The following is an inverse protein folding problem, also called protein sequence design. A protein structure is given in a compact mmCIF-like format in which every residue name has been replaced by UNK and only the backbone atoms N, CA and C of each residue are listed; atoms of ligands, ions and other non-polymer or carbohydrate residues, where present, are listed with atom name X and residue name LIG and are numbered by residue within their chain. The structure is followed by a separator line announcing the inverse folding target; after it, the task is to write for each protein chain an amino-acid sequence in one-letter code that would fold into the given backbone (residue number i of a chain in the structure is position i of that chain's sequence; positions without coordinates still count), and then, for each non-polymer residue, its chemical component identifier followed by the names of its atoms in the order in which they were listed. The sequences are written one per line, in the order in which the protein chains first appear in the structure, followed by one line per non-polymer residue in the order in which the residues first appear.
data_IF_014141257774
#
_entry.id   IF_014141257774
#
_cell.length_a   1.000
_cell.length_b   1.000
_cell.length_c   1.000
_cell.angle_alpha   90.00
_cell.angle_beta   90.00
_cell.angle_gamma   90.00
#
_symmetry.space_group_name_H-M   'P 1'
#
loop_
_entity.id
_entity.type
_entity.pdbx_description
1 polymer ?
#
# COMPACT_ATOMS: atom_id res chain seq x y z
N UNK A 1 10.62 23.28 2.99
CA UNK A 1 11.72 21.84 2.92
C UNK A 1 12.81 22.36 2.56
N UNK A 2 13.73 21.97 3.41
CA UNK A 2 15.45 21.71 3.04
C UNK A 2 15.37 20.18 1.93
N UNK A 3 16.05 20.65 0.63
CA UNK A 3 15.58 19.78 -0.71
C UNK A 3 15.56 18.57 -0.80
N UNK A 4 14.67 17.86 -1.34
CA UNK A 4 14.63 16.10 -1.43
C UNK A 4 16.28 15.86 -1.77
N UNK A 5 16.84 14.91 -1.97
CA UNK A 5 18.29 14.43 -1.91
C UNK A 5 17.72 12.81 -2.58
N UNK A 6 18.77 12.31 -2.92
CA UNK A 6 18.79 11.48 -4.56
C UNK A 6 19.42 10.05 -2.51
N UNK A 7 18.58 9.18 -2.49
CA UNK A 7 18.79 8.24 -1.31
C UNK A 7 17.82 8.69 0.13
N UNK A 8 17.60 9.67 0.42
CA UNK A 8 16.21 9.80 1.06
C UNK A 8 15.16 8.88 1.37
N UNK A 9 14.82 8.52 2.49
CA UNK A 9 13.86 7.79 2.91
C UNK A 9 12.69 8.04 3.98
N UNK A 10 11.43 8.14 3.18
CA UNK A 10 10.23 8.75 3.98
C UNK A 10 9.56 7.13 3.89
N UNK A 11 9.07 7.44 5.57
CA UNK A 11 8.55 6.29 6.24
C UNK A 11 7.50 6.99 6.90
N UNK A 12 6.37 5.87 6.35
CA UNK A 12 4.74 6.28 6.92
C UNK A 12 3.96 5.25 7.90
N UNK A 13 4.26 5.00 8.88
CA UNK A 13 3.93 4.30 9.84
C UNK A 13 2.01 4.53 9.65
N UNK A 14 1.46 3.75 10.27
CA UNK A 14 0.17 3.80 10.50
C UNK A 14 -0.23 4.90 11.72
N UNK A 15 -1.43 5.41 10.91
CA UNK A 15 -1.83 6.73 11.91
C UNK A 15 -3.31 6.87 12.35
N UNK A 16 -4.13 5.88 11.21
CA UNK A 16 -5.45 5.67 11.48
C UNK A 16 -6.34 6.66 10.70
N UNK A 17 -5.52 7.92 9.68
CA UNK A 17 -5.94 8.50 8.91
C UNK A 17 -4.63 9.09 7.51
N UNK A 18 -5.60 9.35 6.58
CA UNK A 18 -4.66 9.92 5.28
C UNK A 18 -3.33 10.26 5.63
N UNK A 19 -1.94 10.34 4.96
CA UNK A 19 -0.65 11.01 5.07
C UNK A 19 -0.81 11.96 3.80
N UNK A 20 -0.54 13.18 3.48
CA UNK A 20 0.47 13.46 2.32
C UNK A 20 1.47 14.21 2.19
N UNK A 21 2.36 13.89 1.13
CA UNK A 21 3.76 14.64 1.10
C UNK A 21 3.25 15.31 -0.45
N UNK A 22 4.35 16.20 -1.25
CA UNK A 22 4.51 16.92 -2.68
C UNK A 22 5.72 15.97 -2.79
N UNK A 23 6.03 15.22 -3.63
CA UNK A 23 7.05 15.16 -4.50
C UNK A 23 7.65 16.19 -5.35
N UNK A 24 9.26 16.48 -5.58
CA UNK A 24 9.23 16.33 -6.93
C UNK A 24 9.35 15.98 -8.18
N UNK A 25 9.30 16.82 -8.69
CA UNK A 25 10.24 15.69 -10.30
C UNK A 25 11.36 15.04 -10.16
N UNK A 26 11.70 13.73 -10.19
CA UNK A 26 12.46 12.71 -9.79
C UNK A 26 11.99 11.63 -10.14
N UNK A 27 12.83 10.14 -9.30
CA UNK A 27 12.57 9.00 -9.41
C UNK A 27 12.50 8.53 -8.06
N UNK A 28 11.18 7.85 -8.22
CA UNK A 28 10.91 7.46 -6.76
C UNK A 28 10.48 6.30 -6.49
N UNK A 29 11.15 4.81 -5.82
CA UNK A 29 10.92 3.74 -5.45
C UNK A 29 9.55 3.58 -4.54
N UNK A 30 8.60 3.33 -4.76
CA UNK A 30 7.23 3.27 -3.74
C UNK A 30 7.32 1.63 -3.19
N UNK A 31 7.11 1.31 -2.05
CA UNK A 31 6.80 0.27 -1.57
C UNK A 31 5.46 -0.02 -0.33
N UNK A 32 5.01 -0.69 -0.29
CA UNK A 32 3.69 -0.45 0.27
C UNK A 32 3.50 -2.09 1.10
N UNK A 33 2.91 -2.40 2.24
CA UNK A 33 2.58 -3.49 3.40
C UNK A 33 1.35 -3.59 3.31
N UNK A 34 0.90 -4.53 2.67
CA UNK A 34 -0.72 -4.64 4.16
C UNK A 34 -1.24 -4.70 4.98
N UNK A 35 -2.02 -4.37 5.63
CA UNK A 35 -2.40 -4.86 7.47
C UNK A 35 -2.41 -6.27 7.44
N UNK A 36 -2.51 -7.09 8.96
CA UNK A 36 -2.95 -8.37 9.06
C UNK A 36 -4.11 -7.86 9.67
N UNK A 37 -5.19 -9.15 9.13
CA UNK A 37 -6.45 -9.62 9.84
C UNK A 37 -6.01 -9.54 10.86
N UNK A 38 -7.73 -9.33 11.92
CA UNK A 38 -7.71 -9.87 13.07
C UNK A 38 -7.78 -11.03 13.55
N UNK A 39 -6.91 -11.62 14.56
CA UNK A 39 -7.25 -13.06 14.86
C UNK A 39 -7.89 -12.88 16.89
N UNK A 40 -8.39 -14.04 16.86
CA UNK A 40 -9.06 -14.51 18.27
C UNK A 40 -8.08 -15.16 19.00
N UNK A 41 -6.95 -16.29 18.77
CA UNK A 41 -6.40 -17.07 19.99
C UNK A 41 -4.36 -16.83 19.67
N UNK A 42 -4.25 -16.38 18.39
CA UNK A 42 -3.30 -16.33 17.66
C UNK A 42 -3.00 -15.67 16.46
N UNK A 43 -1.76 -14.93 16.27
CA UNK A 43 -1.59 -13.51 15.32
C UNK A 43 -1.51 -14.71 14.29
N UNK A 44 -0.96 -16.28 13.84
CA UNK A 44 -0.90 -16.65 12.76
C UNK A 44 -2.16 -17.06 12.26
N UNK A 45 -3.17 -16.77 12.60
CA UNK A 45 -4.23 -17.33 12.51
C UNK A 45 -5.06 -16.08 11.56
N UNK A 46 -4.85 -15.05 11.90
CA UNK A 46 -4.94 -13.50 10.99
C UNK A 46 -4.16 -13.82 9.66
N UNK A 47 -4.89 -13.72 8.69
CA UNK A 47 -4.01 -13.85 7.45
C UNK A 47 -3.28 -12.55 7.44
N UNK A 48 -2.14 -12.59 6.76
CA UNK A 48 -0.65 -11.83 6.77
C UNK A 48 -1.08 -10.90 5.94
N UNK A 49 -0.91 -9.62 5.78
CA UNK A 49 -0.75 -8.81 4.82
C UNK A 49 0.47 -8.83 3.50
N UNK A 50 0.17 -8.72 2.42
CA UNK A 50 0.91 -8.59 0.80
C UNK A 50 1.91 -7.48 1.27
N UNK A 51 2.69 -7.57 0.07
CA UNK A 51 3.59 -6.68 -0.30
C UNK A 51 3.52 -5.67 -1.90
N UNK A 52 3.70 -4.94 -2.02
CA UNK A 52 4.10 -4.22 -3.40
C UNK A 52 5.10 -3.39 -3.35
N UNK A 53 5.87 -3.18 -4.74
CA UNK A 53 6.73 -2.33 -4.99
C UNK A 53 6.33 -1.52 -6.57
N UNK A 54 7.06 -0.63 -6.41
CA UNK A 54 7.42 -0.20 -7.99
C UNK A 54 7.81 1.11 -8.04
N UNK A 55 8.64 1.50 -9.22
CA UNK A 55 9.20 2.26 -9.72
C UNK A 55 8.66 3.40 -9.75
N UNK A 56 8.33 4.80 -9.65
CA UNK A 56 7.88 6.20 -10.30
C UNK A 56 8.07 7.09 -10.67
N UNK A 57 8.29 7.87 -11.80
CA UNK A 57 8.96 8.55 -12.17
C UNK A 57 8.15 9.97 -12.36
N UNK A 58 8.48 11.36 -11.69
CA UNK A 58 7.61 12.06 -11.76
C UNK A 58 8.45 13.10 -12.16
N UNK A 59 7.53 14.07 -13.33
CA UNK A 59 8.30 15.10 -14.11
C UNK A 59 7.93 16.10 -14.00
N UNK A 60 7.05 16.10 -12.40
CA UNK A 60 6.61 17.87 -11.91
C UNK A 60 6.23 17.79 -10.45
N UNK A 61 6.05 18.96 -10.13
CA UNK A 61 5.88 18.31 -8.36
C UNK A 61 4.08 17.70 -8.04
N UNK A 62 4.20 16.56 -7.45
CA UNK A 62 3.25 15.83 -7.68
C UNK A 62 2.70 15.48 -5.70
N UNK A 63 1.45 15.81 -5.40
CA UNK A 63 0.90 15.23 -4.21
C UNK A 63 0.12 14.16 -4.56
N UNK A 64 0.93 13.48 -3.51
CA UNK A 64 0.81 12.15 -3.04
C UNK A 64 -0.61 12.11 -2.07
N UNK A 65 -1.39 11.10 -1.80
CA UNK A 65 -1.96 10.78 -0.36
C UNK A 65 -1.07 9.11 -0.54
N UNK A 66 -1.38 8.78 1.06
CA UNK A 66 -0.80 7.68 1.71
C UNK A 66 -1.37 6.97 2.42
N UNK A 67 -2.00 5.85 2.29
CA UNK A 67 -2.61 5.14 3.23
C UNK A 67 -2.05 3.86 3.65
N UNK A 68 -1.49 3.96 4.97
CA UNK A 68 -0.92 3.26 6.07
C UNK A 68 -2.39 2.04 6.46
N UNK A 69 -2.28 0.77 6.20
CA UNK A 69 -3.64 -0.05 6.27
C UNK A 69 -3.31 -0.19 8.00
N UNK A 70 -4.76 -0.27 8.49
CA UNK A 70 -4.46 -0.56 10.23
C UNK A 70 -5.00 -2.20 10.01
N UNK A 71 -4.31 -2.76 11.25
CA UNK A 71 -4.64 -4.24 11.63
C UNK A 71 -5.95 -4.34 11.50
N UNK A 72 -6.75 -5.48 11.67
CA UNK A 72 -7.65 -5.82 11.67
C UNK A 72 -7.93 -6.21 12.90
N UNK A 73 -8.96 -5.69 13.84
CA UNK A 73 -9.09 -5.33 15.51
C UNK A 73 -9.05 -7.01 15.88
N UNK A 74 -8.44 -7.22 17.03
CA UNK A 74 -8.60 -8.88 17.17
C UNK A 74 -9.57 -8.77 18.67
N UNK A 75 -10.48 -9.68 18.94
CA UNK A 75 -11.08 -9.42 19.80
C UNK A 75 -12.31 -8.82 19.77
N UNK A 76 -12.33 -7.51 18.91
CA UNK A 76 -13.05 -6.88 18.62
C UNK A 76 -13.84 -6.81 17.18
N UNK A 77 -14.63 -5.81 16.99
CA UNK A 77 -15.59 -5.99 15.66
C UNK A 77 -15.33 -5.05 14.30
N UNK A 78 -14.19 -4.35 15.12
CA UNK A 78 -13.78 -2.98 13.56
C UNK A 78 -12.75 -3.80 12.99
N UNK A 79 -13.04 -3.15 11.58
CA UNK A 79 -12.10 -3.44 10.39
C UNK A 79 -10.77 -2.74 10.19
N UNK A 80 -9.70 -3.11 10.10
CA UNK A 80 -8.70 -2.11 9.73
C UNK A 80 -8.86 -1.00 8.66
N UNK A 81 -8.60 0.22 9.35
CA UNK A 81 -8.20 1.30 8.26
C UNK A 81 -8.14 1.26 7.10
N UNK A 82 -8.50 1.91 6.00
CA UNK A 82 -8.76 1.43 4.52
C UNK A 82 -8.61 -0.26 4.50
N UNK A 83 -10.21 -0.28 4.57
CA UNK A 83 -11.01 -1.08 3.59
C UNK A 83 -10.80 -2.31 4.30
N UNK A 84 -10.17 -2.34 5.42
CA UNK A 84 -11.12 -4.09 6.14
C UNK A 84 -12.21 -4.04 6.57
N UNK A 85 -12.93 -5.14 6.60
CA UNK A 85 -14.35 -5.25 7.18
C UNK A 85 -14.51 -5.85 8.18
N UNK A 86 -15.19 -4.87 8.77
CA UNK A 86 -15.82 -5.14 10.06
C UNK A 86 -17.02 -6.35 10.31
N UNK A 87 -16.74 -6.68 11.42
CA UNK A 87 -17.90 -7.18 11.95
C UNK A 87 -18.70 -7.08 12.88
N UNK A 88 -19.96 -7.53 13.17
CA UNK A 88 -20.71 -7.79 14.24
C UNK A 88 -20.37 -8.15 15.72
N UNK A 89 -19.28 -9.02 15.26
CA UNK A 89 -18.72 -9.52 16.93
C UNK A 89 -17.39 -10.06 17.28
N UNK A 90 -16.37 -10.31 16.35
CA UNK A 90 -15.06 -10.66 16.87
C UNK A 90 -14.58 -10.04 15.24
N UNK A 91 -13.32 -10.20 15.65
CA UNK A 91 -12.40 -9.63 14.49
C UNK A 91 -12.11 -9.50 13.06
N UNK A 92 -11.69 -8.22 12.78
CA UNK A 92 -12.14 -7.40 11.68
C UNK A 92 -10.96 -7.71 10.28
N UNK A 93 -10.98 -7.76 9.58
CA UNK A 93 -10.17 -7.93 8.52
C UNK A 93 -9.27 -6.79 8.41
N UNK A 94 -8.22 -7.03 7.75
CA UNK A 94 -6.78 -5.98 7.81
C UNK A 94 -7.17 -4.98 6.92
N UNK A 95 -6.55 -3.63 7.03
CA UNK A 95 -6.71 -2.39 5.96
C UNK A 95 -5.80 -2.98 4.55
N UNK A 96 -6.09 -2.89 3.31
CA UNK A 96 -4.70 -2.05 2.48
C UNK A 96 -3.88 -0.87 2.61
N UNK A 97 -2.82 -0.74 2.45
CA UNK A 97 -1.83 -0.16 1.88
C UNK A 97 -1.86 0.49 0.53
N UNK A 98 -1.90 1.82 0.36
CA UNK A 98 -1.85 2.37 -0.92
C UNK A 98 -1.00 3.53 -1.27
N UNK A 99 -0.84 4.34 -2.01
CA UNK A 99 -0.67 5.15 -2.43
C UNK A 99 -1.95 5.97 -3.59
N UNK A 100 -2.31 7.22 -3.44
CA UNK A 100 -2.88 7.83 -4.78
C UNK A 100 -1.93 8.95 -5.29
N UNK A 101 -1.99 9.05 -6.49
CA UNK A 101 -1.97 10.36 -7.19
C UNK A 101 -2.25 11.68 -7.55
N UNK A 102 -2.31 12.83 -6.92
CA UNK A 102 -3.06 13.72 -7.06
C UNK A 102 -4.51 14.04 -6.86
N UNK A 103 -5.19 13.04 -6.81
CA UNK A 103 -6.38 13.37 -5.57
C UNK A 103 -6.59 12.10 -4.61
N UNK A 104 -7.50 12.31 -3.78
CA UNK A 104 -7.59 11.34 -2.54
C UNK A 104 -8.85 10.85 -3.37
N UNK A 105 -8.65 9.91 -3.86
CA UNK A 105 -9.66 8.98 -4.23
C UNK A 105 -8.94 6.93 -4.76
N UNK A 106 -9.83 6.13 -4.67
CA UNK A 106 -9.90 4.96 -4.84
C UNK A 106 -9.45 4.85 -6.26
N UNK A 107 -9.92 5.39 -6.83
CA UNK A 107 -9.45 5.58 -8.74
C UNK A 107 -8.39 6.20 -9.06
N UNK A 108 -7.57 6.61 -8.05
CA UNK A 108 -6.32 7.20 -8.11
C UNK A 108 -5.07 6.69 -7.58
N UNK A 109 -5.60 5.05 -7.41
CA UNK A 109 -4.75 4.21 -6.75
C UNK A 109 -3.20 3.94 -7.76
N UNK A 110 -1.86 4.26 -7.61
CA UNK A 110 -0.57 3.95 -8.29
C UNK A 110 -0.12 2.30 -7.78
N UNK A 111 -0.49 2.07 -7.01
CA UNK A 111 0.05 1.11 -5.64
C UNK A 111 -0.72 0.56 -4.87
N UNK A 112 -1.26 -1.02 -4.49
CA UNK A 112 -1.56 -1.25 -3.87
C UNK A 112 -1.16 -2.54 -2.98
N UNK A 113 -0.56 -2.58 -1.70
CA UNK A 113 -0.68 -4.04 -1.25
C UNK A 113 -2.16 -4.12 -0.41
N UNK A 114 -2.51 -5.43 -1.02
CA UNK A 114 -3.51 -6.23 0.07
C UNK A 114 -3.19 -6.94 1.16
N UNK A 115 -4.44 -6.25 2.40
CA UNK A 115 -4.73 -6.87 3.62
C UNK A 115 -4.93 -8.20 3.71
N UNK A 116 -4.73 -8.46 4.96
CA UNK A 116 -5.25 -10.02 5.19
C UNK A 116 -6.44 -10.27 5.90
N UNK A 117 -7.51 -11.37 5.47
CA UNK A 117 -8.57 -11.48 5.96
C UNK A 117 -8.40 -12.25 7.38
N UNK A 118 -9.75 -11.86 8.40
CA UNK A 118 -9.59 -12.16 9.53
C UNK A 118 -9.71 -14.07 9.47
N UNK A 119 -9.37 -14.49 10.98
CA UNK A 119 -9.60 -15.85 11.58
C UNK A 119 -11.20 -16.14 11.49
N UNK A 120 -11.31 -17.15 11.63
CA UNK A 120 -12.90 -17.47 11.86
C UNK A 120 -12.33 -18.02 13.14
N UNK A 121 -13.61 -18.76 14.42
CA UNK A 121 -13.23 -19.47 15.81
C UNK A 121 -12.48 -20.66 15.80
N UNK A 122 -11.93 -21.13 16.25
CA UNK A 122 -11.54 -22.36 16.32
C UNK A 122 -10.55 -23.24 15.63
N UNK A 123 -9.81 -22.83 15.13
CA UNK A 123 -8.88 -23.54 14.83
C UNK A 123 -8.80 -23.03 12.57
N UNK A 124 -9.10 -22.10 12.11
CA UNK A 124 -9.37 -21.66 10.79
C UNK A 124 -8.57 -20.13 10.51
N UNK A 125 -8.10 -20.02 9.56
CA UNK A 125 -7.24 -19.26 9.41
C UNK A 125 -7.80 -18.00 8.62
N UNK A 126 -7.81 -16.75 8.55
CA UNK A 126 -7.70 -15.58 7.20
C UNK A 126 -6.98 -16.14 6.48
N UNK A 127 -7.46 -15.57 5.00
CA UNK A 127 -6.83 -15.41 3.62
C UNK A 127 -5.53 -14.71 3.77
N UNK A 128 -4.84 -14.69 3.21
CA UNK A 128 -3.52 -13.42 3.62
C UNK A 128 -3.74 -12.67 2.23
N UNK A 129 -3.26 -11.47 2.33
CA UNK A 129 -3.44 -10.06 1.07
C UNK A 129 -2.06 -10.03 0.53
N UNK A 130 -2.76 -9.58 -0.15
CA UNK A 130 -1.70 -8.92 -1.40
C UNK A 130 -1.05 -10.42 -2.65
N UNK A 131 0.14 -10.52 -3.76
CA UNK A 131 -0.33 -10.56 -4.59
C UNK A 131 -1.57 -10.32 -5.82
N UNK A 132 -1.15 -10.85 -7.32
CA UNK A 132 -2.34 -10.91 -8.37
C UNK A 132 -3.54 -10.88 -7.44
N UNK A 133 -3.97 -12.24 -6.82
CA UNK A 133 -4.59 -12.55 -6.07
C UNK A 133 -4.57 -12.57 -4.29
N UNK A 134 -5.35 -12.77 -3.78
CA UNK A 134 -5.03 -12.49 -2.28
C UNK A 134 -5.49 -14.17 -2.18
N UNK A 135 -5.51 -14.82 -0.78
CA UNK A 135 -5.49 -16.01 -0.73
C UNK A 135 -7.34 -16.08 0.39
N UNK A 136 -7.68 -17.11 -0.40
CA UNK A 136 -8.82 -17.95 0.05
C UNK A 136 -8.67 -18.13 1.47
N UNK A 137 -10.21 -18.05 2.36
CA UNK A 137 -9.73 -18.65 4.12
C UNK A 137 -9.40 -19.93 3.88
N UNK A 138 -9.41 -20.67 4.67
CA UNK A 138 -9.19 -22.05 5.37
C UNK A 138 -10.55 -22.51 5.25
N UNK A 139 -10.74 -23.63 4.55
CA UNK A 139 -12.11 -23.99 4.08
C UNK A 139 -12.61 -24.87 5.72
N UNK A 140 -13.64 -24.73 6.07
CA UNK A 140 -14.73 -25.66 6.48
C UNK A 140 -15.67 -26.37 6.17
N UNK A 141 -16.50 -27.32 6.49
CA UNK A 141 -17.95 -27.24 5.32
C UNK A 141 -18.29 -26.05 5.37
N UNK A 142 -18.64 -25.90 3.70
CA UNK A 142 -19.05 -24.88 3.09
C UNK A 142 -18.12 -23.79 2.74
N UNK A 143 -18.59 -22.63 2.34
CA UNK A 143 -17.81 -21.61 1.68
C UNK A 143 -16.88 -20.50 2.46
N UNK A 144 -15.87 -20.62 3.67
CA UNK A 144 -14.29 -19.57 3.91
C UNK A 144 -15.12 -18.47 2.54
N UNK A 145 -14.17 -16.73 2.98
CA UNK A 145 -14.07 -15.99 2.37
C UNK A 145 -13.18 -15.79 1.00
N UNK A 146 -13.69 -15.61 -0.10
CA UNK A 146 -12.96 -15.80 -0.91
C UNK A 146 -11.95 -14.82 -1.13
N UNK A 147 -10.90 -14.82 -2.47
CA UNK A 147 -9.51 -13.69 -2.16
C UNK A 147 -10.07 -12.96 -3.26
N UNK A 148 -10.00 -11.36 -3.10
CA UNK A 148 -10.09 -10.64 -3.87
C UNK A 148 -8.59 -11.09 -5.31
N UNK A 149 -9.33 -10.15 -6.47
CA UNK A 149 -8.83 -10.43 -7.76
C UNK A 149 -8.15 -9.20 -8.63
N UNK A 150 -7.99 -9.10 -9.45
CA UNK A 150 -7.55 -7.43 -9.96
C UNK A 150 -8.37 -7.19 -10.78
N UNK A 151 -9.77 -7.92 -10.62
CA UNK A 151 -11.44 -7.64 -11.77
C UNK A 151 -12.13 -7.73 -10.84
N UNK A 152 -12.20 -8.53 -9.80
CA UNK A 152 -13.12 -8.94 -8.78
C UNK A 152 -13.10 -8.95 -7.45
N UNK A 153 -14.04 -8.53 -6.52
CA UNK A 153 -14.05 -8.77 -5.01
C UNK A 153 -14.12 -10.55 -4.62
N UNK A 154 -13.36 -10.79 -3.29
CA UNK A 154 -13.38 -12.51 -3.14
C UNK A 154 -15.03 -12.72 -2.89
N UNK A 155 -15.46 -13.34 -3.31
CA UNK A 155 -17.22 -14.23 -3.02
C UNK A 155 -16.98 -14.42 -1.47
N UNK A 156 -18.33 -13.88 -1.04
CA UNK A 156 -18.56 -14.08 0.50
C UNK A 156 -20.17 -15.06 0.29
N UNK A 157 -20.19 -15.26 1.33
CA UNK A 157 -21.31 -15.75 1.46
C UNK A 157 -22.85 -14.60 1.27
N UNK A 158 -23.85 -15.08 0.94
CA UNK A 158 -25.06 -14.01 1.49
C UNK A 158 -24.53 -13.02 1.37
N UNK A 159 -24.02 -12.32 0.30
CA UNK A 159 -23.95 -10.70 -0.14
C UNK A 159 -22.75 -9.58 1.14
N UNK A 160 -21.80 -10.77 1.43
CA UNK A 160 -20.70 -10.28 2.08
C UNK A 160 -19.53 -10.34 1.10
N UNK A 161 -19.81 -10.49 -0.31
CA UNK A 161 -18.54 -10.54 -1.50
C UNK A 161 -17.44 -9.34 -1.02
N UNK A 162 -16.68 -9.07 -1.41
CA UNK A 162 -15.47 -7.99 -0.78
C UNK A 162 -15.85 -7.23 -2.52
N UNK A 163 -15.67 -6.25 -2.48
CA UNK A 163 -15.46 -4.86 -3.62
C UNK A 163 -14.24 -3.93 -4.07
N UNK A 164 -14.61 -3.31 -4.85
CA UNK A 164 -13.02 -2.70 -4.83
C UNK A 164 -12.95 -1.84 -3.75
N UNK A 165 -11.32 -1.61 -2.82
CA UNK A 165 -11.00 -1.09 -2.24
C UNK A 165 -11.67 -2.12 -0.74
N UNK A 166 -12.46 -2.82 -1.02
CA UNK A 166 -13.30 -2.84 0.71
C UNK A 166 -13.71 -4.49 0.68
N UNK A 167 -13.16 -4.87 1.74
CA UNK A 167 -13.16 -6.01 2.13
C UNK A 167 -15.14 -6.73 2.21
N UNK A 168 -15.17 -7.85 2.06
CA UNK A 168 -16.92 -7.89 2.77
C UNK A 168 -16.92 -8.59 4.02
N UNK A 169 -17.82 -8.29 4.83
CA UNK A 169 -18.32 -8.28 6.85
C UNK A 169 -18.47 -9.71 6.58
N UNK A 170 -17.76 -10.01 7.72
CA UNK A 170 -18.25 -11.45 8.47
C UNK A 170 -19.01 -11.47 9.11
N UNK A 171 -19.93 -12.49 9.52
CA UNK A 171 -21.27 -12.41 10.46
C UNK A 171 -21.05 -13.63 11.35
N UNK A 172 -22.10 -13.56 12.24
CA UNK A 172 -22.16 -14.64 13.52
C UNK A 172 -23.69 -15.01 12.81
N UNK A 173 -23.78 -16.21 13.30
CA UNK A 173 -25.40 -16.98 13.02
C UNK A 173 -24.92 -18.25 13.82
N UNK A 174 -26.45 -18.30 14.95
CA UNK A 174 -26.05 -18.92 15.99
C UNK A 174 -24.71 -19.74 16.85
N UNK A 175 -23.91 -20.38 16.31
CA UNK A 175 -22.47 -20.81 17.10
C UNK A 175 -21.47 -20.42 16.57
N UNK A 176 -21.69 -19.95 14.83
CA UNK A 176 -20.80 -19.94 14.04
C UNK A 176 -20.00 -18.73 13.83
N UNK A 177 -18.72 -18.49 13.92
CA UNK A 177 -18.45 -17.76 13.81
C UNK A 177 -17.51 -17.51 12.47
N UNK A 178 -17.97 -16.64 11.51
CA UNK A 178 -17.64 -16.00 9.76
C UNK A 178 -16.70 -15.32 9.96
N UNK A 179 -15.49 -14.81 9.20
CA UNK A 179 -14.10 -13.72 9.41
C UNK A 179 -14.51 -12.94 8.33
N UNK A 180 -13.66 -11.86 8.16
CA UNK A 180 -14.64 -10.42 7.58
C UNK A 180 -12.73 -10.23 6.78
N UNK A 181 -13.59 -10.20 5.74
CA UNK A 181 -12.74 -9.89 4.57
C UNK A 181 -11.55 -9.09 4.15
N UNK A 182 -10.26 -9.03 4.00
CA UNK A 182 -9.24 -7.70 4.28
C UNK A 182 -9.50 -6.82 2.95
N UNK A 183 -8.95 -5.95 2.78
CA UNK A 183 -9.03 -4.53 2.06
C UNK A 183 -7.88 -4.55 1.18
N UNK A 184 -7.83 -4.11 -0.07
CA UNK A 184 -7.04 -3.95 -1.03
C UNK A 184 -7.21 -3.67 -2.27
N UNK A 185 -6.31 -3.90 -3.67
CA UNK A 185 -7.16 -3.43 -4.79
C UNK A 185 -8.82 -3.95 -5.02
N UNK A 186 -9.02 -5.37 -4.60
CA UNK A 186 -10.26 -5.69 -4.87
C UNK A 186 -10.20 -6.38 -3.72
N UNK A 187 -11.40 -6.04 -1.75
CA UNK A 187 -11.17 -6.65 -1.30
C UNK A 187 -11.61 -8.27 -1.20
N UNK A 188 -10.76 -9.07 0.06
CA UNK A 188 -11.17 -10.45 0.02
C UNK A 188 -13.17 -10.58 0.68
N UNK A 189 -13.39 -11.80 0.09
CA UNK A 189 -15.01 -12.08 0.58
C UNK A 189 -15.22 -12.40 2.38
N UNK A 190 -15.91 -11.66 2.84
CA UNK A 190 -16.51 -12.31 4.14
C UNK A 190 -17.11 -13.46 4.47
N UNK A 191 -17.13 -14.43 5.55
CA UNK A 191 -17.83 -15.45 5.53
C UNK A 191 -19.28 -15.21 6.08
N UNK A 192 -20.36 -15.97 5.79
CA UNK A 192 -21.46 -16.39 6.38
C UNK A 192 -21.57 -17.88 6.93
N UNK A 193 -21.61 -18.04 8.41
CA UNK A 193 -21.87 -19.44 8.42
C UNK A 193 -23.23 -19.76 8.33
N UNK A 194 -23.57 -21.18 7.98
CA UNK A 194 -24.36 -21.69 7.96
C UNK A 194 -25.09 -21.98 9.18
N UNK A 195 -26.00 -22.75 8.75
CA UNK A 195 -27.22 -23.35 9.48
C UNK A 195 -27.29 -24.22 10.67
N UNK A 196 -25.89 -25.03 10.18
CA UNK A 196 -25.80 -26.32 10.98
C UNK A 196 -24.29 -25.99 12.18
N UNK A 197 -24.33 -24.46 12.96
CA UNK A 197 -23.43 -24.11 13.74
C UNK A 197 -21.90 -24.84 14.02
N UNK A 198 -21.51 -25.21 13.24
CA UNK A 198 -20.14 -25.51 12.88
C UNK A 198 -19.40 -25.11 12.19
N UNK A 199 -19.81 -23.85 11.51
CA UNK A 199 -18.79 -23.44 9.98
C UNK A 199 -18.62 -22.01 11.15
N UNK A 200 -17.01 -22.26 12.07
CA UNK A 200 -16.17 -20.95 11.94
C UNK A 200 -15.26 -21.04 10.80
N UNK A 201 -15.22 -19.86 9.93
CA UNK A 201 -14.09 -19.94 8.84
C UNK A 201 -14.09 -18.14 8.49
N UNK A 202 -12.78 -18.14 8.21
CA UNK A 202 -11.93 -17.14 8.07
C UNK A 202 -12.59 -16.42 6.72
N UNK A 203 -12.33 -15.25 6.67
CA UNK A 203 -12.53 -14.01 5.59
C UNK A 203 -11.08 -13.88 4.66
N UNK A 204 -11.25 -14.28 3.54
CA UNK A 204 -10.33 -13.75 2.31
C UNK A 204 -9.80 -12.76 2.59
N UNK A 205 -8.31 -12.72 1.72
CA UNK A 205 -7.58 -11.53 1.60
C UNK A 205 -7.76 -10.60 0.57
N UNK A 206 -7.03 -9.71 0.69
CA UNK A 206 -7.32 -8.39 -1.00
C UNK A 206 -6.56 -8.96 -1.50
N UNK A 207 -6.37 -8.16 -2.89
CA UNK A 207 -5.44 -8.39 -4.28
C UNK A 207 -4.73 -7.13 -3.55
N UNK A 208 -3.03 -6.84 -4.06
CA UNK A 208 -2.38 -6.21 -4.58
C UNK A 208 -2.80 -6.23 -6.07
N UNK A 209 -2.02 -4.68 -6.16
CA UNK A 209 -1.75 -3.77 -7.80
C UNK A 209 -0.93 -2.63 -7.69
N UNK A 210 -0.62 -2.87 -8.94
CA UNK A 210 0.76 -2.05 -9.36
C UNK A 210 0.08 -1.21 -10.84
N UNK A 211 -0.04 0.36 -10.84
CA UNK A 211 -0.19 0.30 -12.15
C UNK A 211 0.87 0.48 -13.70
N UNK A 212 0.32 -0.19 -14.32
CA UNK A 212 1.85 -0.43 -15.24
C UNK A 212 1.05 -0.15 -16.63
N UNK A 213 1.82 -0.11 -17.47
CA UNK A 213 1.13 -0.25 -18.91
C UNK A 213 0.48 -1.42 -19.20
N UNK A 214 0.82 -2.42 -18.80
CA UNK A 214 0.41 -3.64 -18.84
C UNK A 214 -1.45 -4.17 -18.04
N UNK A 215 -0.97 -3.34 -16.80
CA UNK A 215 -2.28 -3.50 -15.94
C UNK A 215 -3.18 -2.40 -16.01
N UNK A 216 -3.07 -0.93 -16.37
CA UNK A 216 -4.00 0.16 -17.27
C UNK A 216 -5.10 -0.40 -17.80
N UNK A 217 -5.26 -0.87 -18.78
CA UNK A 217 -6.22 -1.83 -19.18
C UNK A 217 -7.45 -2.41 -18.57
N UNK A 218 -6.71 -3.04 -17.81
CA UNK A 218 -8.19 -3.66 -16.40
C UNK A 218 -8.49 -2.79 -15.29
N UNK A 219 -7.76 -1.28 -15.25
CA UNK A 219 -8.53 -0.10 -14.40
C UNK A 219 -9.69 -0.09 -13.82
N UNK A 220 -10.47 -0.36 -13.56
CA UNK A 220 -12.28 -0.21 -12.87
C UNK A 220 -12.77 1.81 -14.08
N UNK A 221 -13.76 1.55 -14.45
CA UNK A 221 -13.81 2.82 -15.08
C UNK A 221 -14.19 4.00 -13.89
N UNK A 222 -13.61 4.88 -14.28
CA UNK A 222 -13.49 6.28 -13.42
C UNK A 222 -11.63 6.69 -13.39
N UNK A 223 -10.91 5.58 -13.58
CA UNK A 223 -9.80 5.85 -13.52
C UNK A 223 -9.37 7.24 -13.82
N UNK A 224 -8.06 8.14 -12.86
CA UNK A 224 -8.11 9.58 -12.60
C UNK A 224 -6.54 9.17 -13.31
N UNK A 225 -6.01 8.26 -13.34
CA UNK A 225 -4.51 8.41 -13.69
C UNK A 225 -4.18 7.97 -15.20
N UNK A 226 -2.90 8.58 -16.03
CA UNK A 226 -3.09 8.37 -16.79
C UNK A 226 -1.64 7.70 -17.20
N UNK A 227 -0.72 7.38 -18.54
CA UNK A 227 0.48 6.85 -18.64
C UNK A 227 1.40 7.71 -18.12
N UNK A 228 2.02 8.67 -17.71
CA UNK A 228 2.68 9.23 -17.27
C UNK A 228 3.04 9.19 -15.57
N UNK A 229 2.46 8.41 -15.02
CA UNK A 229 2.63 7.77 -13.95
C UNK A 229 2.46 6.16 -14.07
N UNK A 230 2.88 5.55 -14.97
CA UNK A 230 2.89 4.03 -15.29
C UNK A 230 4.27 3.89 -14.14
N UNK A 231 4.27 3.18 -13.24
CA UNK A 231 4.97 2.36 -12.32
C UNK A 231 6.07 1.18 -13.32
N UNK A 232 7.61 1.23 -13.55
CA UNK A 232 8.01 -0.02 -13.84
C UNK A 232 9.32 -0.98 -12.97
N UNK A 233 9.77 -1.38 -12.86
CA UNK A 233 9.88 -2.77 -11.44
C UNK A 233 9.13 -3.04 -10.87
N UNK A 234 7.56 -3.14 -11.57
CA UNK A 234 7.01 -3.69 -10.92
C UNK A 234 6.66 -5.04 -10.25
N UNK A 235 6.26 -5.15 -8.70
CA UNK A 235 6.03 -6.45 -8.34
C UNK A 235 5.17 -6.60 -7.17
N UNK A 236 4.11 -7.61 -7.29
CA UNK A 236 2.83 -7.93 -5.89
C UNK A 236 3.42 -8.97 -5.46
N UNK A 237 3.53 -9.23 -4.51
CA UNK A 237 4.38 -10.11 -3.25
C UNK A 237 2.86 -10.91 -2.59
N UNK A 238 2.17 -12.07 -1.94
CA UNK A 238 1.75 -12.66 -1.34
C UNK A 238 1.90 -12.85 -0.02
N UNK A 239 0.98 -12.81 1.02
CA UNK A 239 1.15 -12.64 2.54
C UNK A 239 1.83 -13.72 2.81
N UNK A 240 1.76 -15.27 1.99
CA UNK A 240 2.15 -16.48 2.48
C UNK A 240 3.48 -16.49 1.84
N UNK A 241 4.16 -15.60 1.06
CA UNK A 241 5.73 -15.68 0.69
C UNK A 241 6.83 -15.18 1.30
N UNK A 242 7.69 -15.37 0.72
CA UNK A 242 8.96 -14.16 1.67
C UNK A 242 9.46 -13.11 0.91
N UNK A 243 8.97 -11.89 1.68
CA UNK A 243 8.82 -10.29 1.07
C UNK A 243 10.48 -9.63 1.58
N UNK A 244 10.50 -8.18 1.25
CA UNK A 244 11.00 -7.39 2.26
C UNK A 244 10.32 -7.17 3.45
N UNK A 245 11.43 -7.07 4.42
CA UNK A 245 10.47 -6.44 6.05
C UNK A 245 10.41 -5.16 5.49
N UNK A 246 9.95 -4.02 6.64
CA UNK A 246 10.11 -2.83 7.05
C UNK A 246 11.53 -2.04 7.63
N UNK A 247 12.05 -3.45 8.58
CA UNK A 247 13.27 -3.87 9.48
C UNK A 247 14.34 -3.42 8.01
N UNK A 248 14.30 -4.05 6.63
CA UNK A 248 15.41 -4.26 5.89
C UNK A 248 16.08 -5.53 5.89
N UNK A 249 15.15 -6.40 6.43
CA UNK A 249 15.57 -8.01 6.32
C UNK A 249 14.15 -8.59 5.45
N UNK A 250 14.22 -9.71 5.60
CA UNK A 250 13.11 -10.67 4.58
C UNK A 250 11.92 -11.07 6.25
N UNK A 251 10.84 -11.25 5.75
CA UNK A 251 9.36 -11.43 6.10
C UNK A 251 8.83 -12.43 5.97
N UNK A 252 7.53 -13.38 6.35
CA UNK A 252 6.86 -14.32 5.26
C UNK A 252 5.29 -13.44 5.96
N UNK A 253 4.65 -12.68 4.74
CA UNK A 253 3.86 -12.27 4.72
C UNK A 253 4.10 -11.05 6.30
N UNK A 254 3.43 -9.70 5.96
CA UNK A 254 3.67 -8.29 7.17
C UNK A 254 2.37 -8.88 8.11
N UNK A 255 2.63 -8.62 9.35
CA UNK A 255 2.33 -8.65 10.59
C UNK A 255 2.03 -7.18 11.08
N UNK A 256 1.11 -7.01 12.02
CA UNK A 256 0.31 -5.79 12.48
C UNK A 256 -0.33 -4.82 11.63
N UNK A 257 -0.05 -4.03 11.71
CA UNK A 257 -0.44 -2.42 11.12
C UNK A 257 0.30 -2.67 9.62
N UNK A 258 -0.90 -1.98 8.12
CA UNK A 258 0.46 -2.05 7.02
C UNK A 258 1.56 -0.47 7.22
N UNK A 259 1.81 -0.52 6.41
CA UNK A 259 3.52 0.21 5.94
C UNK A 259 3.34 0.77 4.65
N UNK A 260 3.66 2.18 4.37
CA UNK A 260 4.24 2.90 3.23
C UNK A 260 5.88 3.20 3.45
N UNK A 261 6.48 2.89 2.36
CA UNK A 261 8.20 3.36 2.42
C UNK A 261 8.42 3.97 0.66
N UNK A 262 8.03 5.23 0.57
CA UNK A 262 8.85 6.15 -0.49
C UNK A 262 10.07 6.15 -0.32
N UNK A 263 11.18 5.69 -1.40
CA UNK A 263 12.61 6.42 -1.73
C UNK A 263 13.38 6.93 -2.27
N UNK A 264 14.35 7.98 -2.06
CA UNK A 264 14.51 9.04 -3.42
C UNK A 264 15.41 8.36 -4.37
N UNK A 265 15.08 7.77 -5.67
CA UNK A 265 16.34 6.99 -6.70
C UNK A 265 17.16 8.37 -7.31
N UNK A 266 16.38 8.72 -7.73
CA UNK A 266 16.87 10.46 -8.40
C UNK A 266 16.29 11.28 -7.84
N UNK A 267 16.56 12.33 -7.38
CA UNK A 267 16.29 13.57 -6.80
C UNK A 267 16.06 14.50 -8.01
N UNK A 268 15.93 15.75 -8.14
CA UNK A 268 15.76 16.79 -9.62
C UNK A 268 17.49 17.28 -9.28
N UNK A 269 17.74 17.96 -10.30
CA UNK A 269 19.04 18.09 -10.05
C UNK A 269 18.95 19.69 -10.21
N UNK A 270 19.28 19.97 -9.32
CA UNK A 270 19.24 21.85 -9.77
C UNK A 270 19.86 22.13 -10.47
N UNK A 271 18.83 22.66 -11.88
CA UNK A 271 19.98 23.63 -12.82
C UNK A 271 20.37 25.07 -12.47
N UNK A 272 21.67 25.11 -11.91
CA UNK A 272 21.47 26.52 -11.61
C UNK A 272 22.30 27.09 -13.31
N UNK A 273 21.91 28.15 -13.80
CA UNK A 273 22.14 28.55 -15.01
C UNK A 273 23.67 29.49 -15.04
N UNK A 274 24.47 28.90 -15.71
CA UNK A 274 25.85 29.24 -15.59
C UNK A 274 26.10 30.47 -16.93
N UNK A 275 26.53 31.54 -16.78
CA UNK A 275 26.84 32.64 -17.47
C UNK A 275 28.11 31.98 -18.34
N UNK A 276 28.02 31.52 -19.59
CA UNK A 276 29.54 31.10 -20.36
C UNK A 276 29.74 32.66 -21.43
N UNK A 277 30.66 33.49 -21.18
CA UNK A 277 30.29 34.62 -22.44
C UNK A 277 29.20 35.52 -22.16
N UNK A 278 28.42 35.16 -23.33
CA UNK A 278 26.92 36.19 -23.48
C UNK A 278 25.81 35.63 -23.38
N UNK A 279 26.28 34.14 -23.00
CA UNK A 279 24.82 33.12 -22.94
C UNK A 279 25.01 32.60 -21.61
N UNK A 280 23.39 32.39 -20.89
CA UNK A 280 22.72 31.57 -20.34
C UNK A 280 23.25 30.30 -20.65
N UNK A 281 23.59 29.08 -19.84
CA UNK A 281 23.64 27.27 -20.01
C UNK A 281 23.52 27.29 -18.98
N UNK A 282 22.23 26.30 -19.24
CA UNK A 282 21.41 25.50 -17.88
C UNK A 282 23.35 24.24 -17.60
N UNK A 283 23.31 24.01 -16.49
CA UNK A 283 24.03 23.20 -16.01
C UNK A 283 23.36 21.96 -14.98
N UNK A 284 24.31 20.89 -15.48
CA UNK A 284 23.56 19.68 -15.07
C UNK A 284 24.01 19.33 -13.13
N UNK A 285 25.61 19.86 -13.00
CA UNK A 285 25.96 20.04 -11.77
C UNK A 285 27.31 21.24 -11.79
N UNK A 286 26.93 21.58 -10.58
CA UNK A 286 28.08 22.80 -10.36
C UNK A 286 29.63 22.04 -9.47
N UNK A 287 30.42 22.64 -9.76
CA UNK A 287 31.80 21.56 -9.10
C UNK A 287 32.89 23.09 -9.01
N UNK A 288 33.00 22.69 -7.36
CA UNK A 288 34.21 23.88 -6.66
C UNK A 288 35.51 22.81 -6.81
N UNK A 289 36.55 23.52 -7.26
CA UNK A 289 37.62 23.43 -6.59
C UNK A 289 38.73 23.32 -5.32
N UNK A 290 38.40 22.76 -4.43
CA UNK A 290 39.09 22.78 -2.70
C UNK A 290 39.94 21.82 -3.08
N UNK A 291 41.89 22.60 -2.80
CA UNK A 291 42.50 22.13 -2.90
C UNK A 291 42.85 21.28 -3.98
N UNK A 292 42.87 21.65 -5.11
CA UNK A 292 42.99 20.27 -6.63
C UNK A 292 41.75 19.25 -6.76
N UNK A 293 41.01 19.45 -5.39
CA UNK A 293 40.19 18.25 -6.13
C UNK A 293 38.30 18.99 -6.45
N UNK A 294 38.12 18.84 -7.12
CA UNK A 294 36.50 19.27 -7.83
C UNK A 294 35.62 18.22 -7.31
N UNK A 295 34.66 19.01 -6.27
CA UNK A 295 33.73 18.92 -5.64
C UNK A 295 32.31 19.04 -6.38
N UNK A 296 31.64 18.47 -6.16
CA UNK A 296 29.97 18.70 -6.49
C UNK A 296 29.33 19.85 -5.74
N UNK A 297 29.07 20.77 -5.62
CA UNK A 297 28.38 21.45 -5.20
C UNK A 297 27.08 20.81 -4.88
N UNK A 298 26.24 20.75 -3.57
CA UNK A 298 24.70 19.75 -2.93
C UNK A 298 23.79 21.07 -2.61
N UNK A 299 24.66 22.17 -2.74
CA UNK A 299 23.50 23.53 -2.41
C UNK A 299 24.17 24.99 -2.84
N UNK A 300 23.60 25.97 -3.74
CA UNK A 300 24.24 27.05 -3.85
C UNK A 300 23.12 28.31 -3.07
N UNK A 301 23.54 29.06 -2.59
CA UNK A 301 22.85 30.07 -2.24
C UNK A 301 23.77 31.74 -2.65
N UNK A 302 22.58 32.70 -2.68
CA UNK A 302 22.93 33.76 -3.21
C UNK A 302 22.27 34.76 -1.99
N UNK A 303 23.28 35.67 -1.85
CA UNK A 303 23.18 36.89 -0.68
C UNK A 303 22.14 37.95 -1.27
N UNK A 304 21.07 38.29 -0.90
CA UNK A 304 20.06 39.23 -1.00
C UNK A 304 19.70 40.22 0.47
N UNK A 305 19.97 40.95 0.16
CA UNK A 305 20.01 42.04 1.63
C UNK A 305 20.24 41.75 2.51
N UNK A 306 21.62 41.06 2.63
CA UNK A 306 22.38 40.43 3.77
C UNK A 306 22.08 39.22 4.39
N UNK A 307 21.05 38.44 3.97
CA UNK A 307 20.39 37.24 3.51
C UNK A 307 20.77 36.43 2.70
N UNK A 308 21.38 34.66 3.38
CA UNK A 308 22.16 34.01 2.41
C UNK A 308 20.28 33.18 1.92
N UNK A 309 19.99 32.91 0.78
CA UNK A 309 18.76 32.12 0.32
C UNK A 309 18.95 31.16 -0.61
N UNK A 310 18.97 29.98 -0.61
CA UNK A 310 19.45 28.95 -1.63
C UNK A 310 18.76 28.67 -2.85
N UNK A 311 19.42 29.04 -3.80
CA UNK A 311 18.81 29.00 -5.31
C UNK A 311 18.74 27.49 -5.63
N UNK A 312 17.64 27.21 -6.25
CA UNK A 312 17.41 25.41 -6.62
C UNK A 312 16.05 25.53 -7.08
#
# INVERSE_FOLDING_TARGET
MTGIKTGDIFNYDYTGAVQTVTLPKGIYKLECWGAQGGYRSSATRGGHGGYSVGTLTLEANTQLFIYSGGSGNTGGTSGGFNGGASRTTYNGGGGGSDIRIGQDSLYARVIVAGGGGSDGASSKTGGYGGGETGGAATKGYGSGGGAGTQTAGGAGGSSHSGTFGVGGAGTHRQSGYGGSGGGGWYGGGGCYPDSSGDDDKGGGGGSGYVYTSSTASSYPSGCLLNSAYYLTEAQTIAGNASMPSTAGSTETGHQGNGYVRITVIKAQSVNIPVKIGASWKDSEAIYVNIGGVCKQVEAAYVNINITWKEIG
#
